data_IF_076544825049
#
_entry.id   IF_076544825049
#
_cell.length_a   1.000
_cell.length_b   1.000
_cell.length_c   1.000
_cell.angle_alpha   90.00
_cell.angle_beta   90.00
_cell.angle_gamma   90.00
#
_symmetry.space_group_name_H-M   'P 1'
#
loop_
_entity.id
_entity.type
_entity.pdbx_description
1 polymer ?
#
# COMPACT_ATOMS: atom_id res chain seq x y z
N UNK A 1 1.32 7.78 -47.58
CA UNK A 1 1.76 7.52 -46.48
C UNK A 1 2.19 8.58 -45.04
N UNK A 2 1.47 8.72 -44.54
CA UNK A 2 2.10 9.69 -43.45
C UNK A 2 2.16 9.44 -42.46
N UNK A 3 3.16 9.17 -41.83
CA UNK A 3 3.37 8.98 -40.15
C UNK A 3 2.69 9.55 -39.28
N UNK A 4 1.81 9.22 -38.90
CA UNK A 4 1.30 10.11 -37.41
C UNK A 4 2.42 9.11 -36.27
N UNK A 5 3.44 10.05 -35.66
CA UNK A 5 3.98 10.08 -34.62
C UNK A 5 3.04 10.08 -33.38
N UNK A 6 2.79 9.20 -33.04
CA UNK A 6 1.90 9.68 -31.37
C UNK A 6 3.05 9.37 -30.68
N UNK A 7 3.39 11.55 -30.10
CA UNK A 7 3.97 11.75 -28.74
C UNK A 7 3.06 11.15 -27.65
N UNK A 8 3.81 9.87 -27.38
CA UNK A 8 3.18 9.93 -25.80
C UNK A 8 3.40 10.82 -24.91
N UNK A 9 2.80 12.03 -24.39
CA UNK A 9 2.56 12.33 -23.06
C UNK A 9 2.68 11.86 -21.67
N UNK A 10 4.26 11.79 -21.86
CA UNK A 10 4.04 11.48 -20.43
C UNK A 10 3.58 12.44 -19.18
N UNK A 11 2.67 12.90 -18.76
CA UNK A 11 2.15 13.49 -17.93
C UNK A 11 2.81 13.12 -16.57
N UNK A 12 4.06 13.54 -16.41
CA UNK A 12 4.27 13.45 -15.01
C UNK A 12 2.79 13.66 -13.97
N UNK A 13 2.37 12.80 -13.57
CA UNK A 13 1.61 13.00 -12.43
C UNK A 13 2.26 13.47 -11.05
N UNK A 14 2.30 14.57 -11.18
CA UNK A 14 2.74 15.33 -10.15
C UNK A 14 1.46 15.16 -8.59
N UNK A 15 1.06 13.82 -8.04
CA UNK A 15 0.48 13.50 -7.14
C UNK A 15 1.07 14.11 -5.74
N UNK A 16 0.69 15.45 -6.07
CA UNK A 16 0.74 16.41 -4.95
C UNK A 16 -0.50 15.93 -3.91
N UNK A 17 -0.20 14.83 -3.26
CA UNK A 17 -1.09 14.27 -2.27
C UNK A 17 -0.83 14.29 -1.29
N UNK A 18 -1.23 14.96 -0.10
CA UNK A 18 -1.63 14.50 1.37
C UNK A 18 -2.14 13.03 0.53
N UNK A 19 -1.03 12.10 0.83
CA UNK A 19 -1.76 10.66 0.97
C UNK A 19 -2.52 10.23 1.81
N UNK A 20 -4.33 9.96 1.20
CA UNK A 20 -5.04 9.83 2.24
C UNK A 20 -4.19 8.34 3.00
N UNK A 21 -4.05 8.47 3.61
CA UNK A 21 -3.76 7.26 5.23
C UNK A 21 -4.19 6.29 4.99
N UNK A 22 -4.92 6.10 3.91
CA UNK A 22 -5.46 4.49 3.64
C UNK A 22 -4.66 4.02 2.79
N UNK A 23 -4.38 3.40 3.49
CA UNK A 23 -3.59 1.77 2.83
C UNK A 23 -4.83 0.70 1.80
N UNK A 24 -4.23 0.20 1.49
CA UNK A 24 -5.52 -0.57 0.56
C UNK A 24 -6.51 -1.67 1.59
N UNK A 25 -7.46 -1.44 1.58
CA UNK A 25 -8.17 -2.10 2.50
C UNK A 25 -8.23 -3.74 2.43
N UNK A 26 -7.52 -4.49 3.78
CA UNK A 26 -7.66 -5.87 3.62
C UNK A 26 -9.17 -6.33 3.41
N UNK A 27 -9.87 -6.83 2.70
CA UNK A 27 -11.09 -7.11 2.84
C UNK A 27 -11.53 -9.11 2.71
N UNK A 28 -10.28 -9.55 3.16
CA UNK A 28 -10.28 -11.24 3.10
C UNK A 28 -8.94 -11.62 2.98
N UNK A 29 -8.68 -12.92 2.72
CA UNK A 29 -7.54 -13.94 2.49
C UNK A 29 -8.32 -14.49 1.41
N UNK A 30 -6.94 -14.75 0.83
CA UNK A 30 -6.92 -16.42 -0.47
C UNK A 30 -7.42 -17.60 1.04
N UNK A 31 -7.53 -18.56 0.48
CA UNK A 31 -7.84 -19.65 1.13
C UNK A 31 -6.59 -20.75 0.69
N UNK A 32 -6.47 -20.79 -0.57
CA UNK A 32 -5.88 -21.82 -1.65
C UNK A 32 -6.10 -21.00 -2.72
N UNK A 33 -4.92 -21.67 -3.56
CA UNK A 33 -4.77 -20.93 -5.00
C UNK A 33 -5.67 -21.95 -6.23
N UNK A 34 -5.96 -23.45 -5.72
CA UNK A 34 -7.22 -24.01 -6.30
C UNK A 34 -8.18 -24.17 -6.13
N UNK A 35 -9.13 -22.91 -5.05
CA UNK A 35 -10.36 -22.25 -4.97
C UNK A 35 -10.49 -21.53 -5.90
N UNK A 36 -9.46 -20.73 -6.47
CA UNK A 36 -9.47 -19.81 -7.94
C UNK A 36 -9.37 -20.12 -8.84
N UNK A 37 -8.46 -21.01 -8.88
CA UNK A 37 -8.77 -21.98 -10.13
C UNK A 37 -9.83 -22.69 -10.19
N UNK A 38 -10.52 -23.17 -9.28
CA UNK A 38 -11.91 -23.37 -9.50
C UNK A 38 -12.99 -22.80 -9.58
N UNK A 39 -12.74 -21.47 -9.25
CA UNK A 39 -13.42 -20.38 -9.76
C UNK A 39 -12.90 -19.59 -11.44
N UNK A 40 -12.27 -20.35 -11.89
CA UNK A 40 -11.94 -19.99 -13.37
C UNK A 40 -10.65 -19.05 -13.02
N UNK A 41 -10.07 -18.67 -12.02
CA UNK A 41 -8.65 -18.15 -11.76
C UNK A 41 -7.77 -18.57 -12.66
N UNK A 42 -6.08 -17.84 -13.48
CA UNK A 42 -5.15 -18.61 -13.84
C UNK A 42 -4.18 -17.58 -13.56
N UNK A 43 -3.10 -17.91 -14.09
CA UNK A 43 -1.72 -17.32 -14.07
C UNK A 43 -2.34 -16.50 -15.71
N UNK A 44 -1.40 -15.02 -15.50
CA UNK A 44 -1.36 -14.30 -17.11
C UNK A 44 -0.36 -14.42 -17.19
N UNK A 45 0.84 -14.53 -16.10
CA UNK A 45 2.66 -14.65 -16.74
C UNK A 45 3.13 -15.87 -17.18
N UNK A 46 2.63 -17.37 -16.92
CA UNK A 46 2.98 -18.04 -17.06
C UNK A 46 3.43 -18.97 -15.92
N UNK A 47 3.08 -18.39 -14.43
CA UNK A 47 3.54 -19.00 -13.28
C UNK A 47 3.18 -20.27 -13.13
N UNK A 48 4.22 -20.79 -12.53
CA UNK A 48 3.26 -22.51 -12.34
C UNK A 48 2.38 -22.44 -11.05
N UNK A 49 1.83 -23.62 -11.13
CA UNK A 49 -0.08 -24.07 -9.85
C UNK A 49 1.35 -23.55 -8.59
N UNK A 50 2.11 -24.47 -8.19
CA UNK A 50 2.89 -24.85 -7.19
C UNK A 50 3.54 -23.40 -6.46
N UNK A 51 3.88 -22.73 -7.45
CA UNK A 51 4.84 -21.33 -7.29
C UNK A 51 3.44 -20.65 -6.63
N UNK A 52 2.16 -20.38 -6.95
CA UNK A 52 1.42 -19.77 -6.77
C UNK A 52 0.60 -20.13 -5.86
N UNK A 53 0.20 -21.75 -5.59
CA UNK A 53 -0.26 -21.99 -4.46
C UNK A 53 0.43 -21.41 -3.19
N UNK A 54 1.86 -21.68 -3.08
CA UNK A 54 2.84 -21.38 -2.22
C UNK A 54 2.83 -20.14 -1.80
N UNK A 55 2.78 -18.98 -3.01
CA UNK A 55 2.74 -17.81 -2.62
C UNK A 55 1.35 -17.07 -2.31
N UNK A 56 0.36 -17.71 -2.82
CA UNK A 56 -0.77 -16.89 -2.83
C UNK A 56 -1.69 -17.58 -1.40
N UNK A 57 -0.99 -18.77 -1.06
CA UNK A 57 -1.39 -19.07 0.22
C UNK A 57 -1.92 -18.15 1.46
N UNK A 58 -3.19 -17.95 1.96
CA UNK A 58 -3.25 -16.91 2.65
C UNK A 58 -3.04 -15.57 2.35
N UNK A 59 -2.82 -14.97 0.83
CA UNK A 59 -2.88 -14.11 0.67
C UNK A 59 -3.73 -12.67 1.35
N UNK A 60 -3.66 -11.83 1.18
CA UNK A 60 -4.05 -10.74 1.84
C UNK A 60 -5.30 -10.13 0.39
N UNK A 61 -6.41 -10.51 0.15
CA UNK A 61 -7.28 -9.30 -0.41
C UNK A 61 -7.54 -8.24 -0.44
N UNK A 62 -6.59 -7.50 -1.28
CA UNK A 62 -7.01 -5.65 -0.99
C UNK A 62 -8.33 -5.40 -2.12
N UNK A 63 -9.04 -4.59 -1.94
CA UNK A 63 -10.05 -3.89 -2.33
C UNK A 63 -10.59 -4.63 -3.23
N UNK A 64 -11.32 -5.64 -3.48
CA UNK A 64 -11.80 -6.59 -3.84
C UNK A 64 -13.65 -6.04 -3.47
N UNK A 65 -13.99 -5.13 -4.61
CA UNK A 65 -15.24 -4.94 -4.34
C UNK A 65 -15.88 -5.07 -5.61
N UNK A 66 -17.65 -4.99 -5.29
CA UNK A 66 -18.14 -5.30 -6.71
C UNK A 66 -17.90 -4.46 -7.84
N UNK A 67 -17.55 -3.31 -7.95
CA UNK A 67 -17.70 -2.36 -8.57
C UNK A 67 -16.32 -2.44 -9.27
N UNK A 68 -14.88 -2.75 -8.49
CA UNK A 68 -13.94 -2.76 -9.47
C UNK A 68 -13.41 -3.67 -10.38
N UNK A 69 -12.56 -3.44 -11.42
CA UNK A 69 -12.35 -4.19 -12.91
C UNK A 69 -11.26 -5.27 -12.01
N UNK A 70 -10.89 -4.92 -11.15
CA UNK A 70 -9.39 -5.57 -10.74
C UNK A 70 -9.44 -4.98 -8.87
N UNK A 71 -8.50 -6.54 -8.79
CA UNK A 71 -7.94 -5.74 -7.37
C UNK A 71 -6.60 -6.90 -6.67
N UNK A 72 -6.26 -6.30 -5.82
CA UNK A 72 -4.63 -6.56 -5.26
C UNK A 72 -4.72 -7.85 -4.71
N UNK A 73 -3.55 -8.60 -4.68
CA UNK A 73 -3.30 -9.66 -3.64
C UNK A 73 -2.41 -9.26 -3.42
N UNK A 74 -1.65 -9.46 -1.81
CA UNK A 74 -0.17 -9.29 -1.23
C UNK A 74 -0.35 -10.93 -0.95
N UNK A 75 0.95 -11.43 -0.89
CA UNK A 75 1.41 -12.51 -0.06
C UNK A 75 1.61 -12.20 1.31
N UNK A 76 0.69 -13.30 2.13
CA UNK A 76 1.34 -13.13 3.39
C UNK A 76 2.52 -13.11 3.97
N UNK A 77 2.67 -12.16 5.11
CA UNK A 77 3.94 -11.47 5.22
C UNK A 77 4.35 -10.09 5.06
N UNK A 78 3.42 -9.49 3.58
CA UNK A 78 3.80 -8.30 3.29
C UNK A 78 5.24 -8.17 1.83
N UNK A 79 5.06 -9.31 1.66
CA UNK A 79 5.74 -9.85 0.50
C UNK A 79 5.46 -9.06 -1.19
N UNK A 80 5.60 -9.91 -1.93
CA UNK A 80 4.67 -9.76 -3.40
C UNK A 80 3.37 -9.39 -4.02
N UNK A 81 3.23 -8.31 -4.86
CA UNK A 81 2.03 -8.17 -4.95
C UNK A 81 1.66 -8.82 -6.31
N UNK A 82 0.24 -9.27 -6.41
CA UNK A 82 -0.36 -9.63 -7.97
C UNK A 82 -1.23 -8.62 -8.28
N UNK A 83 -1.67 -8.43 -9.55
CA UNK A 83 -3.05 -8.06 -10.24
C UNK A 83 -3.90 -9.09 -10.22
N UNK A 84 -5.33 -9.15 -9.88
CA UNK A 84 -6.63 -9.91 -9.93
C UNK A 84 -7.10 -9.28 -10.77
N UNK A 85 -7.13 -9.57 -12.64
CA UNK A 85 -8.17 -9.13 -13.20
C UNK A 85 -9.54 -10.08 -13.40
N UNK A 86 -10.61 -8.94 -12.95
CA UNK A 86 -11.94 -10.14 -12.74
C UNK A 86 -12.32 -10.28 -14.06
N UNK A 87 -12.22 -9.33 -15.28
CA UNK A 87 -12.94 -9.70 -16.79
C UNK A 87 -12.19 -10.94 -17.21
N UNK A 88 -10.91 -11.03 -17.27
CA UNK A 88 -9.99 -11.71 -17.81
C UNK A 88 -9.84 -13.06 -16.86
N UNK A 89 -10.00 -13.05 -15.44
CA UNK A 89 -10.09 -14.29 -14.31
C UNK A 89 -8.62 -14.51 -14.29
N UNK A 90 -7.75 -13.87 -14.40
CA UNK A 90 -6.19 -13.66 -14.62
C UNK A 90 -5.47 -12.98 -13.33
N UNK A 91 -4.51 -14.29 -13.05
CA UNK A 91 -3.62 -13.15 -11.79
C UNK A 91 -2.34 -12.69 -12.39
N UNK A 92 -1.53 -12.20 -12.47
CA UNK A 92 0.24 -11.50 -12.75
C UNK A 92 0.58 -10.87 -11.76
N UNK A 93 2.00 -11.34 -11.18
CA UNK A 93 2.58 -10.58 -10.53
C UNK A 93 3.19 -9.37 -10.75
N UNK A 94 2.85 -8.14 -9.88
CA UNK A 94 3.44 -6.98 -10.03
C UNK A 94 4.78 -6.59 -10.30
N UNK A 95 5.59 -5.95 -11.39
CA UNK A 95 6.88 -6.01 -10.78
C UNK A 95 7.41 -5.04 -10.59
N UNK A 96 7.70 -5.03 -8.93
CA UNK A 96 7.97 -4.04 -7.98
C UNK A 96 9.45 -3.77 -8.04
N UNK A 97 9.81 -2.40 -7.68
CA UNK A 97 11.25 -2.61 -7.16
C UNK A 97 11.38 -1.61 -6.23
N UNK A 98 11.43 -1.71 -4.85
CA UNK A 98 11.42 -1.05 -3.95
C UNK A 98 12.50 0.03 -3.93
N UNK A 99 13.18 1.36 -3.88
CA UNK A 99 13.99 1.74 -3.13
C UNK A 99 14.77 1.05 -2.11
N UNK A 100 13.91 1.12 -0.90
CA UNK A 100 14.28 0.26 0.53
C UNK A 100 14.50 -1.30 0.02
N UNK A 101 14.66 -1.80 -1.00
CA UNK A 101 14.71 -3.46 -1.34
C UNK A 101 13.89 -4.52 -0.37
N UNK A 102 12.94 -3.46 -0.18
CA UNK A 102 11.73 -4.38 0.79
C UNK A 102 10.24 -3.96 0.35
N UNK A 103 9.37 -4.72 0.14
CA UNK A 103 8.40 -5.17 -0.06
C UNK A 103 7.51 -4.53 1.32
N UNK A 104 7.84 -4.29 1.98
CA UNK A 104 7.25 -3.33 2.99
C UNK A 104 7.37 -2.28 3.04
N UNK A 105 8.15 -1.80 2.03
CA UNK A 105 8.06 -0.13 1.64
C UNK A 105 6.89 0.24 0.78
N UNK A 106 6.15 -0.97 0.31
CA UNK A 106 4.83 -1.03 -0.56
C UNK A 106 3.79 -0.68 -0.20
N UNK A 107 3.50 0.57 -0.16
CA UNK A 107 1.37 0.26 -0.13
C UNK A 107 0.82 0.46 -1.62
N UNK A 108 -0.22 0.37 -1.62
CA UNK A 108 -1.49 0.33 -2.45
C UNK A 108 -2.43 1.39 -1.84
N UNK A 109 -3.68 1.91 -2.54
CA UNK A 109 -4.39 2.62 -2.43
C UNK A 109 -5.66 2.34 -3.47
N UNK A 110 -6.64 2.38 -3.07
CA UNK A 110 -8.09 2.69 -4.41
C UNK A 110 -8.56 3.57 -4.48
N UNK A 111 -8.21 5.03 -5.63
CA UNK A 111 -9.12 5.81 -5.50
C UNK A 111 -10.34 5.88 -6.59
N UNK A 112 -11.16 5.74 -5.99
CA UNK A 112 -12.74 5.53 -6.24
C UNK A 112 -12.89 6.56 -7.13
N UNK A 113 -13.05 7.77 -5.94
CA UNK A 113 -13.56 9.14 -6.20
C UNK A 113 -12.82 9.91 -7.37
N UNK A 114 -12.79 10.22 -8.16
CA UNK A 114 -12.46 11.03 -10.09
C UNK A 114 -12.35 12.69 -9.42
N UNK A 115 -11.23 12.55 -8.90
CA UNK A 115 -10.54 14.00 -8.39
C UNK A 115 -10.06 14.82 -9.54
N UNK A 116 -10.35 14.97 -10.74
CA UNK A 116 -9.76 14.85 -12.22
C UNK A 116 -8.45 14.48 -12.35
N UNK A 117 -8.03 13.02 -12.23
CA UNK A 117 -7.25 12.44 -12.60
C UNK A 117 -7.81 10.97 -13.15
N UNK A 118 -9.25 10.99 -12.84
CA UNK A 118 -9.42 9.27 -13.02
C UNK A 118 -9.37 8.68 -11.71
N UNK A 119 -9.90 7.40 -12.22
CA UNK A 119 -10.15 6.39 -10.89
C UNK A 119 -9.23 5.47 -10.92
N UNK A 120 -8.74 4.96 -9.94
CA UNK A 120 -7.34 3.89 -10.00
C UNK A 120 -6.91 3.20 -9.01
N UNK A 121 -5.95 2.29 -8.99
CA UNK A 121 -5.13 1.77 -8.17
C UNK A 121 -3.92 2.73 -8.14
N UNK A 122 -3.29 3.09 -7.06
CA UNK A 122 -1.77 2.97 -7.17
C UNK A 122 -1.26 2.42 -6.23
N UNK A 123 0.02 2.30 -6.62
CA UNK A 123 0.93 1.43 -5.78
C UNK A 123 2.48 2.44 -5.60
N UNK A 124 2.59 2.68 -4.30
CA UNK A 124 2.93 3.84 -3.81
C UNK A 124 4.27 2.97 -2.86
N UNK A 125 5.74 3.14 -3.29
CA UNK A 125 6.69 3.11 -2.46
C UNK A 125 6.93 4.46 -1.48
N UNK A 126 6.77 4.16 -0.20
CA UNK A 126 6.61 4.89 0.81
C UNK A 126 7.97 5.31 1.79
N UNK A 127 9.24 4.60 1.02
CA UNK A 127 10.14 4.70 1.28
C UNK A 127 10.80 4.63 3.10
N UNK A 128 9.72 3.93 3.95
CA UNK A 128 10.45 3.87 4.62
C UNK A 128 11.80 3.55 5.30
N UNK A 129 11.97 2.31 4.78
CA UNK A 129 13.01 1.50 5.22
C UNK A 129 14.35 2.59 4.66
N UNK A 130 14.28 3.32 4.01
CA UNK A 130 15.42 4.01 3.56
C UNK A 130 15.53 5.00 4.21
N UNK A 131 14.11 5.87 4.59
CA UNK A 131 14.70 7.36 5.32
C UNK A 131 14.97 7.01 6.61
N UNK A 132 14.25 5.44 7.45
CA UNK A 132 14.60 5.43 8.94
C UNK A 132 15.86 4.98 8.68
N UNK A 133 16.84 3.99 7.80
CA UNK A 133 18.42 3.89 7.80
C UNK A 133 18.94 5.43 8.13
N UNK A 134 18.68 6.67 6.91
CA UNK A 134 18.93 7.73 6.98
C UNK A 134 19.02 8.66 8.46
N UNK A 135 17.79 8.52 9.21
CA UNK A 135 17.61 9.33 10.25
C UNK A 135 18.29 8.42 11.34
N UNK A 136 18.18 7.20 11.71
CA UNK A 136 18.71 6.24 12.82
C UNK A 136 20.83 6.66 12.47
N UNK A 137 21.37 7.10 11.22
CA UNK A 137 22.29 7.33 10.87
C UNK A 137 23.00 8.79 11.47
N UNK A 138 21.60 9.58 11.72
CA UNK A 138 21.75 10.80 12.54
C UNK A 138 22.07 10.74 13.59
N UNK A 139 21.41 9.68 14.36
CA UNK A 139 20.86 9.60 15.74
C UNK A 139 21.45 8.90 16.30
N UNK A 140 22.25 8.20 16.05
CA UNK A 140 23.60 7.23 16.48
C UNK A 140 24.72 7.14 15.21
N UNK A 141 25.38 8.50 15.19
CA UNK A 141 26.45 8.64 14.52
C UNK A 141 27.76 8.10 15.30
N UNK A 142 28.64 7.85 14.42
CA UNK A 142 29.96 7.14 14.84
C UNK A 142 30.65 7.78 16.07
N UNK A 143 31.15 7.19 17.04
CA UNK A 143 31.35 7.57 18.21
C UNK A 143 32.71 8.77 18.27
N UNK A 144 33.05 9.15 17.03
CA UNK A 144 34.05 9.91 16.91
C UNK A 144 33.42 11.40 16.34
N UNK A 145 31.84 11.32 15.99
CA UNK A 145 31.39 12.80 15.70
C UNK A 145 31.06 13.46 16.74
N UNK A 146 31.18 14.95 16.47
CA UNK A 146 30.64 15.68 17.07
C UNK A 146 29.08 15.60 17.45
N UNK A 147 28.66 15.84 18.48
CA UNK A 147 26.99 15.46 18.66
C UNK A 147 26.26 17.08 18.75
N UNK A 148 25.40 16.88 17.97
CA UNK A 148 24.57 17.60 17.10
C UNK A 148 23.82 18.13 18.59
N UNK A 149 23.54 19.66 18.68
CA UNK A 149 22.10 20.16 19.28
C UNK A 149 20.80 19.42 18.76
N UNK A 150 20.10 19.05 19.90
CA UNK A 150 18.73 18.87 20.07
C UNK A 150 18.38 19.51 18.71
N UNK A 151 18.11 20.55 18.30
CA UNK A 151 17.74 21.58 17.42
C UNK A 151 18.59 21.36 16.07
N UNK A 152 19.48 21.00 15.75
CA UNK A 152 19.96 21.00 14.88
C UNK A 152 19.66 19.50 14.28
N UNK A 153 20.05 18.41 15.46
CA UNK A 153 19.22 17.43 14.85
C UNK A 153 17.79 17.11 14.74
N UNK A 154 17.14 17.96 15.06
CA UNK A 154 15.35 18.12 14.56
C UNK A 154 15.52 18.34 13.09
N UNK A 155 16.44 19.72 13.25
CA UNK A 155 16.27 20.51 11.58
C UNK A 155 17.02 19.16 10.78
N UNK A 156 17.52 18.13 10.86
CA UNK A 156 18.56 17.22 9.90
C UNK A 156 17.49 16.29 9.82
N UNK A 157 16.48 15.72 11.35
CA UNK A 157 15.71 14.72 10.42
C UNK A 157 14.36 15.50 9.35
N UNK A 158 14.32 16.25 9.76
CA UNK A 158 13.00 17.43 9.13
C UNK A 158 13.67 16.76 7.62
N UNK A 159 14.83 17.87 7.07
CA UNK A 159 15.10 17.44 5.87
C UNK A 159 14.90 15.96 5.58
N UNK A 160 15.50 15.06 5.92
CA UNK A 160 16.03 13.83 5.55
C UNK A 160 14.38 13.15 4.96
N UNK A 161 13.52 13.46 6.30
CA UNK A 161 11.76 13.10 5.38
C UNK A 161 11.31 13.88 4.49
N UNK A 162 11.42 15.44 4.63
CA UNK A 162 11.19 16.10 3.37
C UNK A 162 12.07 15.64 2.01
N UNK A 163 12.89 15.06 2.03
CA UNK A 163 14.29 14.64 0.88
C UNK A 163 13.62 13.28 0.56
N UNK A 164 13.47 12.60 1.49
CA UNK A 164 13.10 10.65 1.17
C UNK A 164 11.50 10.55 1.66
N UNK A 165 11.01 11.33 0.62
CA UNK A 165 9.36 11.30 0.08
C UNK A 165 8.75 10.14 -0.79
N UNK A 166 7.66 9.69 0.15
CA UNK A 166 6.92 8.81 -0.58
C UNK A 166 6.03 8.73 -2.20
N UNK A 167 6.38 7.96 -2.83
CA UNK A 167 6.64 7.64 -4.31
C UNK A 167 5.75 6.99 -5.08
N UNK A 168 4.75 7.35 -5.82
CA UNK A 168 3.78 6.67 -6.51
C UNK A 168 4.78 5.76 -8.07
N UNK A 169 4.73 4.95 -7.42
CA UNK A 169 5.51 3.56 -8.84
C UNK A 169 4.84 2.92 -9.42
N UNK A 170 3.54 2.97 -9.81
CA UNK A 170 2.46 2.14 -10.65
C UNK A 170 1.17 3.17 -10.11
N UNK A 171 0.89 3.09 -11.58
CA UNK A 171 -0.87 3.13 -11.51
C UNK A 171 -1.66 2.67 -12.61
N UNK A 172 -2.94 2.23 -12.07
CA UNK A 172 -3.74 1.16 -13.01
C UNK A 172 -5.04 1.12 -12.82
N UNK A 173 -5.28 1.89 -14.06
CA UNK A 173 -7.13 2.58 -13.84
C UNK A 173 -8.32 1.21 -13.87
N UNK A 174 -9.27 1.82 -12.65
CA UNK A 174 -9.98 1.43 -12.15
C UNK A 174 -11.72 1.78 -12.97
N UNK A 175 -12.52 1.45 -11.81
CA UNK A 175 -13.61 2.51 -12.06
C UNK A 175 -14.37 3.23 -11.02
N UNK A 176 -14.32 4.38 -11.18
CA UNK A 176 -15.29 5.34 -10.36
C UNK A 176 -16.44 5.35 -9.62
N UNK A 177 -16.40 5.36 -8.42
CA UNK A 177 -17.29 5.19 -7.82
C UNK A 177 -18.34 5.99 -7.44
N UNK A 178 -19.66 5.98 -7.48
CA UNK A 178 -20.57 6.39 -7.11
C UNK A 178 -21.09 7.02 -5.22
N UNK A 179 -22.03 7.56 -5.59
CA UNK A 179 -22.35 8.27 -3.92
C UNK A 179 -22.19 7.57 -2.73
N UNK A 180 -23.07 6.27 -3.58
CA UNK A 180 -23.00 5.41 -2.51
C UNK A 180 -22.63 4.31 -2.03
N UNK A 181 -21.56 4.34 -2.98
CA UNK A 181 -20.26 3.68 -2.80
C UNK A 181 -19.23 4.11 -2.01
N UNK A 182 -19.11 6.03 -2.71
CA UNK A 182 -18.29 6.26 -1.37
C UNK A 182 -18.85 6.45 -0.39
N UNK A 183 -20.12 6.12 -0.07
CA UNK A 183 -20.37 6.43 1.77
C UNK A 183 -20.21 4.88 1.87
N UNK A 184 -20.11 3.79 1.38
CA UNK A 184 -19.91 2.64 2.01
C UNK A 184 -18.37 2.59 2.12
N UNK A 185 -17.61 3.11 1.58
CA UNK A 185 -15.87 2.94 1.68
C UNK A 185 -15.49 3.99 2.94
N UNK A 186 -16.11 4.85 2.85
CA UNK A 186 -16.33 5.73 4.08
C UNK A 186 -16.58 5.33 5.58
N UNK A 187 -17.60 4.58 5.22
CA UNK A 187 -18.57 3.88 6.55
C UNK A 187 -17.33 2.63 7.11
N UNK A 188 -16.83 1.73 6.31
CA UNK A 188 -15.82 1.35 6.37
C UNK A 188 -14.56 1.83 7.25
N UNK A 189 -14.16 2.87 6.56
CA UNK A 189 -12.66 3.37 7.00
C UNK A 189 -13.51 4.37 8.55
N UNK A 190 -14.56 4.61 8.73
CA UNK A 190 -14.87 4.90 9.74
C UNK A 190 -14.82 4.21 10.97
N UNK A 191 -15.61 2.67 10.74
CA UNK A 191 -15.61 1.66 11.45
C UNK A 191 -13.85 1.31 12.38
N UNK A 192 -13.04 0.71 11.21
CA UNK A 192 -11.74 0.58 11.53
C UNK A 192 -11.16 1.54 12.23
N UNK A 193 -11.27 2.75 12.24
CA UNK A 193 -10.80 3.99 13.37
C UNK A 193 -11.58 3.30 14.50
N UNK A 194 -12.90 3.15 14.86
CA UNK A 194 -13.24 3.20 15.71
C UNK A 194 -12.81 1.85 16.71
N UNK A 195 -12.88 0.71 16.01
CA UNK A 195 -11.84 -0.13 16.82
C UNK A 195 -10.64 -0.16 16.75
N UNK A 196 -10.11 0.31 15.94
CA UNK A 196 -8.42 0.88 16.67
C UNK A 196 -8.30 1.76 17.71
N UNK A 197 -9.55 2.88 17.98
CA UNK A 197 -9.30 3.74 18.95
C UNK A 197 -9.89 3.12 20.47
N UNK A 198 -10.94 1.99 20.08
CA UNK A 198 -11.45 1.35 21.02
C UNK A 198 -9.91 0.66 21.52
N UNK A 199 -9.31 -0.17 21.01
CA UNK A 199 -8.34 -0.78 21.61
C UNK A 199 -6.89 -0.17 21.68
N UNK A 200 -6.70 1.10 21.33
CA UNK A 200 -5.81 1.76 21.68
C UNK A 200 -6.23 2.10 23.22
N UNK A 201 -7.22 2.80 23.81
CA UNK A 201 -7.92 2.88 25.03
C UNK A 201 -7.99 1.83 25.99
N UNK A 202 -8.38 0.44 25.74
CA UNK A 202 -7.88 -0.81 26.49
C UNK A 202 -6.80 -1.11 26.48
N UNK A 203 -5.60 -0.83 25.48
CA UNK A 203 -4.12 -1.41 25.87
C UNK A 203 -3.58 -0.29 26.66
N UNK A 204 -3.92 1.26 26.53
CA UNK A 204 -3.70 2.30 27.53
C UNK A 204 -4.22 1.90 28.84
N UNK A 205 -5.01 1.40 29.03
CA UNK A 205 -5.94 1.17 30.57
C UNK A 205 -5.27 0.44 31.24
N UNK A 206 -4.99 -0.89 30.25
CA UNK A 206 -4.34 -1.87 30.98
C UNK A 206 -3.15 -1.59 31.09
N UNK A 207 -1.94 -0.69 30.05
CA UNK A 207 -0.79 -0.43 31.02
C UNK A 207 -0.86 0.63 31.80
N UNK A 208 -1.61 1.29 32.19
CA UNK A 208 -1.87 2.22 33.56
C UNK A 208 -1.99 1.20 34.75
N UNK A 209 -3.30 0.30 34.88
CA UNK A 209 -3.65 -0.68 35.56
C UNK A 209 -1.93 -1.45 36.01
N UNK A 210 -1.57 -1.90 35.06
CA UNK A 210 -0.08 -2.34 35.41
C UNK A 210 1.13 -1.82 36.08
N UNK A 211 0.90 -0.03 35.66
CA UNK A 211 1.70 0.68 36.45
C UNK A 211 1.36 1.17 37.52
N UNK A 212 0.32 1.32 37.37
CA UNK A 212 -0.60 2.20 39.06
C UNK A 212 -1.50 1.36 39.60
N UNK A 213 -1.73 0.29 39.40
CA UNK A 213 -3.02 -0.23 40.12
C UNK A 213 -4.20 0.03 39.86
N UNK A 214 -4.18 0.73 38.78
CA UNK A 214 -5.81 1.75 39.35
C UNK A 214 -6.37 1.25 37.99
N UNK A 215 -7.53 0.73 38.15
CA UNK A 215 -8.12 -0.10 37.28
C UNK A 215 -9.66 0.44 37.81
#
# INVERSE_FOLDING_TARGET
MKLLTTTLLATSICLSAVFPADAGNIVGSVKAWEYMQADGWKSADGMDDNTLHNMLYQANVIDNYPWTKQFLLRTRGGGAIFLADKKTHTIRQLKLNPVGETYNDIETVYQGDDKGEGCYFAVIDNQASVRDKAIDALIYPDWSAPQDTDAVLKAKIAKVRQQIAPKVIMVMPDNCVNKQQQATLAAKRSDEDRKLQQWVAQQSLAELCRRTGNC
#
